data_IF_464614405162
#
_entry.id   IF_464614405162
#
_cell.length_a   1.000
_cell.length_b   1.000
_cell.length_c   1.000
_cell.angle_alpha   90.00
_cell.angle_beta   90.00
_cell.angle_gamma   90.00
#
_symmetry.space_group_name_H-M   'P 1'
#
loop_
_entity.id
_entity.type
_entity.pdbx_description
1 polymer ?
#
# COMPACT_ATOMS: atom_id res chain seq x y z
N UNK A 1 -53.63 -54.91 35.78
CA UNK A 1 -52.76 -53.43 35.43
C UNK A 1 -51.49 -53.74 34.88
N UNK A 2 -50.75 -55.02 34.71
CA UNK A 2 -49.59 -55.90 34.38
C UNK A 2 -49.50 -55.44 32.48
N UNK A 3 -50.78 -56.09 31.87
CA UNK A 3 -50.58 -56.19 30.42
C UNK A 3 -51.54 -55.20 29.87
N UNK A 4 -51.71 -54.03 30.97
CA UNK A 4 -51.96 -52.55 30.22
C UNK A 4 -50.63 -51.68 29.74
N UNK A 5 -49.62 -51.85 30.99
CA UNK A 5 -48.18 -51.14 30.93
C UNK A 5 -47.20 -51.77 29.81
N UNK A 6 -47.55 -52.93 29.74
CA UNK A 6 -46.49 -53.36 28.42
C UNK A 6 -47.31 -53.38 26.96
N UNK A 7 -48.44 -52.99 26.76
CA UNK A 7 -49.45 -52.80 25.62
C UNK A 7 -48.57 -50.60 25.50
N UNK A 8 -48.82 -50.37 26.59
CA UNK A 8 -48.52 -48.49 26.22
C UNK A 8 -46.76 -49.05 25.73
N UNK A 9 -45.92 -49.98 26.69
CA UNK A 9 -44.36 -49.79 26.51
C UNK A 9 -44.20 -50.56 24.69
N UNK A 10 -45.18 -50.82 23.99
CA UNK A 10 -45.22 -51.61 22.86
C UNK A 10 -45.18 -50.15 21.86
N UNK A 11 -46.44 -49.49 22.05
CA UNK A 11 -47.10 -48.68 21.79
C UNK A 11 -46.04 -47.10 21.40
N UNK A 12 -45.49 -46.83 23.17
CA UNK A 12 -44.40 -45.95 22.82
C UNK A 12 -43.24 -46.75 21.57
N UNK A 13 -42.80 -47.29 21.89
CA UNK A 13 -42.09 -48.27 21.12
C UNK A 13 -41.72 -48.10 19.56
N UNK A 14 -43.20 -48.28 19.62
CA UNK A 14 -42.98 -47.74 18.07
C UNK A 14 -43.52 -46.69 17.20
N UNK A 15 -43.93 -45.75 18.20
CA UNK A 15 -43.80 -44.04 17.77
C UNK A 15 -42.44 -43.88 17.37
N UNK A 16 -41.61 -44.39 18.45
CA UNK A 16 -40.31 -43.68 18.98
C UNK A 16 -39.50 -44.21 17.43
N UNK A 17 -40.31 -45.43 16.93
CA UNK A 17 -39.34 -45.90 15.05
C UNK A 17 -39.79 -45.64 13.98
N UNK A 18 -41.00 -44.73 14.12
CA UNK A 18 -41.70 -44.16 13.14
C UNK A 18 -41.15 -42.56 12.71
N UNK A 19 -40.40 -42.08 14.25
CA UNK A 19 -39.72 -40.64 14.28
C UNK A 19 -38.18 -41.13 13.07
N UNK A 20 -37.36 -41.97 12.63
CA UNK A 20 -36.34 -42.22 12.15
C UNK A 20 -36.77 -42.46 11.01
N UNK A 21 -37.65 -41.54 10.48
CA UNK A 21 -37.67 -41.42 8.51
C UNK A 21 -37.37 -40.48 8.79
N UNK A 22 -36.03 -40.75 8.42
CA UNK A 22 -34.98 -39.24 7.77
C UNK A 22 -35.77 -39.16 6.82
N UNK A 23 -36.08 -37.97 6.42
CA UNK A 23 -36.23 -36.90 5.08
C UNK A 23 -35.06 -36.41 5.37
N UNK A 24 -34.67 -36.92 3.40
CA UNK A 24 -33.48 -36.22 3.17
C UNK A 24 -33.48 -34.62 3.24
N UNK A 25 -32.69 -34.44 4.70
CA UNK A 25 -32.46 -32.83 4.64
C UNK A 25 -31.40 -32.56 3.79
N UNK A 26 -32.64 -32.15 2.50
CA UNK A 26 -31.25 -30.98 1.93
C UNK A 26 -30.67 -30.14 2.22
N UNK A 27 -29.43 -30.11 2.90
CA UNK A 27 -28.61 -29.45 3.38
C UNK A 27 -28.32 -28.86 1.62
N UNK A 28 -28.76 -27.55 1.18
CA UNK A 28 -29.02 -26.80 0.36
C UNK A 28 -27.08 -26.08 1.31
N UNK A 29 -25.97 -26.70 1.09
CA UNK A 29 -25.00 -25.82 0.68
C UNK A 29 -25.47 -24.68 0.57
N UNK A 30 -26.20 -23.48 1.81
CA UNK A 30 -25.62 -22.25 1.40
C UNK A 30 -24.15 -21.64 0.82
N UNK A 31 -24.34 -21.79 -0.71
CA UNK A 31 -22.68 -21.47 -1.26
C UNK A 31 -22.84 -20.27 -0.30
N UNK A 32 -21.86 -20.52 0.98
CA UNK A 32 -21.28 -19.20 1.39
C UNK A 32 -20.67 -18.81 0.12
N UNK A 33 -21.11 -17.41 -0.72
CA UNK A 33 -20.30 -17.01 -1.43
C UNK A 33 -20.19 -16.01 -0.53
N UNK A 34 -18.96 -16.88 0.24
CA UNK A 34 -17.43 -16.02 0.19
C UNK A 34 -16.89 -14.53 -0.84
N UNK A 35 -18.38 -13.36 -0.28
CA UNK A 35 -17.66 -11.95 -0.94
C UNK A 35 -16.25 -11.90 -0.61
N UNK A 36 -15.32 -12.76 -1.17
CA UNK A 36 -14.04 -12.48 -1.76
C UNK A 36 -14.15 -10.64 -1.73
N UNK A 37 -13.99 -9.97 -0.98
CA UNK A 37 -14.15 -8.30 -1.42
C UNK A 37 -12.26 -8.73 -1.81
N UNK A 38 -12.44 -8.74 -2.86
CA UNK A 38 -11.24 -8.77 -3.96
C UNK A 38 -10.79 -7.47 -3.56
N UNK A 39 -9.95 -7.24 -2.23
CA UNK A 39 -9.11 -6.31 -2.22
C UNK A 39 -8.79 -5.89 -3.44
N UNK A 40 -8.96 -4.32 -3.66
CA UNK A 40 -8.86 -3.47 -4.70
C UNK A 40 -7.90 -3.48 -4.56
N UNK A 41 -6.56 -4.22 -5.93
CA UNK A 41 -5.17 -4.04 -5.89
C UNK A 41 -4.80 -2.78 -6.37
N UNK A 42 -4.27 -2.07 -5.40
CA UNK A 42 -3.78 -0.80 -5.39
C UNK A 42 -2.79 -0.64 -6.26
N UNK A 43 -2.81 0.31 -7.48
CA UNK A 43 -2.05 0.68 -8.85
C UNK A 43 -1.34 1.75 -8.13
N UNK A 44 -0.14 1.67 -8.55
CA UNK A 44 0.94 2.62 -7.86
C UNK A 44 1.40 3.37 -9.48
N UNK A 45 1.21 4.56 -9.64
CA UNK A 45 2.13 5.03 -10.71
C UNK A 45 3.37 6.19 -10.37
N UNK A 46 4.58 6.46 -10.03
CA UNK A 46 5.65 6.90 -10.16
C UNK A 46 5.78 7.84 -11.38
N UNK A 47 5.75 9.04 -11.17
CA UNK A 47 5.91 10.39 -12.11
C UNK A 47 7.23 10.77 -12.00
N UNK A 48 8.57 10.85 -12.69
CA UNK A 48 9.46 11.53 -12.50
C UNK A 48 9.62 12.93 -13.43
N UNK A 49 10.21 14.10 -13.22
CA UNK A 49 10.51 14.82 -14.14
C UNK A 49 11.75 14.98 -13.49
N UNK A 50 13.00 15.33 -14.73
CA UNK A 50 14.01 14.78 -14.88
C UNK A 50 14.62 16.47 -15.64
N UNK A 51 14.92 17.57 -14.89
CA UNK A 51 15.24 18.60 -15.04
C UNK A 51 17.07 19.00 -15.54
N UNK A 52 17.10 18.65 -16.78
CA UNK A 52 19.02 19.08 -16.49
C UNK A 52 19.36 20.35 -16.42
N UNK A 53 18.44 21.77 -15.88
CA UNK A 53 19.06 22.89 -15.14
C UNK A 53 18.88 22.67 -13.56
N UNK A 54 18.22 21.63 -13.02
CA UNK A 54 17.88 21.55 -11.63
C UNK A 54 17.30 22.45 -10.72
N UNK A 55 16.64 23.36 -11.60
CA UNK A 55 15.45 24.32 -10.86
C UNK A 55 14.01 23.39 -11.39
N UNK A 56 13.46 23.17 -9.82
CA UNK A 56 11.89 22.44 -9.72
C UNK A 56 11.08 23.21 -8.67
N UNK A 57 11.77 24.49 -8.66
CA UNK A 57 11.05 25.57 -8.14
C UNK A 57 9.75 25.78 -8.37
N UNK A 58 8.46 25.50 -7.77
CA UNK A 58 7.22 25.30 -7.93
C UNK A 58 6.01 24.30 -8.65
N UNK A 59 7.32 23.70 -9.26
CA UNK A 59 6.51 22.54 -10.16
C UNK A 59 6.24 21.53 -9.13
N UNK A 60 5.43 20.76 -9.19
CA UNK A 60 4.27 19.75 -8.87
C UNK A 60 3.48 18.91 -9.97
N UNK A 61 2.31 17.82 -9.53
CA UNK A 61 1.50 17.42 -10.30
C UNK A 61 0.42 17.65 -9.82
N UNK A 62 -0.83 17.88 -10.59
CA UNK A 62 -2.23 17.77 -10.53
C UNK A 62 -2.26 16.47 -11.41
N UNK A 63 -3.45 15.54 -10.12
CA UNK A 63 -3.44 14.26 -10.58
C UNK A 63 -5.15 13.88 -10.35
N UNK A 64 -5.85 13.38 -11.15
CA UNK A 64 -7.02 13.15 -10.60
C UNK A 64 -7.41 11.25 -11.25
N UNK A 65 -7.87 10.60 -10.79
CA UNK A 65 -8.99 9.40 -11.20
C UNK A 65 -10.54 9.64 -12.10
N UNK A 66 -10.46 8.83 -13.04
CA UNK A 66 -11.60 9.31 -13.66
C UNK A 66 -12.77 9.47 -12.79
N UNK A 67 -14.08 10.47 -13.13
CA UNK A 67 -14.99 10.94 -12.61
C UNK A 67 -14.57 11.28 -10.76
N UNK A 68 -13.03 11.46 -10.88
CA UNK A 68 -12.78 12.24 -9.16
C UNK A 68 -12.66 13.75 -9.17
N UNK A 69 -12.42 14.70 -8.27
CA UNK A 69 -11.53 15.61 -7.89
C UNK A 69 -10.24 15.71 -8.13
N UNK A 70 -9.64 15.97 -9.02
CA UNK A 70 -8.15 16.40 -8.71
C UNK A 70 -7.57 16.81 -7.80
N UNK A 71 -6.31 16.47 -7.36
CA UNK A 71 -5.81 17.22 -6.46
C UNK A 71 -3.95 17.42 -6.77
N UNK A 72 -3.81 18.51 -5.75
CA UNK A 72 -2.27 18.69 -6.02
C UNK A 72 -1.19 17.38 -5.61
N UNK A 73 0.21 16.79 -6.08
CA UNK A 73 0.93 16.13 -5.52
C UNK A 73 2.04 16.62 -5.54
N UNK A 74 3.03 17.32 -4.78
CA UNK A 74 4.18 17.13 -4.60
C UNK A 74 5.43 16.41 -4.93
N UNK A 75 6.48 15.99 -5.06
CA UNK A 75 7.34 15.54 -5.58
C UNK A 75 8.09 15.27 -4.21
N UNK A 76 7.95 13.60 -3.68
CA UNK A 76 8.65 13.30 -2.87
C UNK A 76 9.87 12.62 -2.25
N UNK A 77 10.71 12.61 -3.38
CA UNK A 77 11.95 12.08 -3.92
C UNK A 77 12.71 12.41 -5.14
N UNK A 78 13.92 12.53 -4.74
CA UNK A 78 14.92 12.94 -5.70
C UNK A 78 15.72 12.21 -5.69
N UNK A 79 16.73 11.97 -6.78
CA UNK A 79 17.50 10.79 -7.20
C UNK A 79 18.37 11.93 -8.74
N UNK A 80 19.39 10.71 -9.30
CA UNK A 80 20.44 11.64 -10.69
C UNK A 80 19.67 11.36 -11.48
N UNK A 81 18.51 11.22 -11.45
CA UNK A 81 17.04 10.62 -12.97
C UNK A 81 16.17 12.01 -12.59
N UNK A 82 16.15 12.42 -11.37
CA UNK A 82 15.54 14.03 -11.15
C UNK A 82 14.21 13.81 -10.44
N UNK A 83 13.39 14.51 -9.99
CA UNK A 83 12.16 14.36 -8.96
C UNK A 83 11.38 13.19 -9.00
N UNK A 84 10.72 12.89 -7.91
CA UNK A 84 9.21 11.98 -8.46
C UNK A 84 8.69 12.02 -7.20
N UNK A 85 7.33 11.87 -7.69
CA UNK A 85 6.15 11.50 -6.84
C UNK A 85 5.22 10.15 -7.14
N UNK A 86 4.78 9.44 -6.30
CA UNK A 86 4.27 8.43 -6.38
C UNK A 86 2.89 8.69 -5.97
N UNK A 87 1.80 8.59 -7.01
CA UNK A 87 0.48 8.32 -6.95
C UNK A 87 -0.31 6.72 -6.77
N UNK A 88 -0.38 6.43 -5.45
CA UNK A 88 -1.58 5.35 -4.98
C UNK A 88 -2.97 5.13 -5.83
N UNK A 89 -3.65 4.88 -6.67
CA UNK A 89 -4.50 4.50 -7.07
C UNK A 89 -5.49 3.49 -7.14
N UNK A 90 -6.96 3.21 -7.01
CA UNK A 90 -7.56 2.05 -7.64
C UNK A 90 -7.43 1.77 -8.46
N UNK A 91 -7.41 0.22 -8.51
CA UNK A 91 -7.43 -0.78 -9.82
C UNK A 91 -8.70 -0.78 -10.83
N UNK A 92 -9.86 0.42 -10.10
CA UNK A 92 -10.90 -0.09 -10.52
C UNK A 92 -11.13 1.20 -11.75
N UNK A 93 -9.94 2.15 -11.10
CA UNK A 93 -9.65 3.35 -12.48
C UNK A 93 -9.04 2.62 -13.41
N UNK A 94 -9.52 2.71 -14.54
CA UNK A 94 -9.37 2.73 -16.24
C UNK A 94 -7.98 3.70 -15.82
N UNK A 95 -8.28 4.63 -15.80
CA UNK A 95 -7.14 5.67 -16.07
C UNK A 95 -6.13 6.54 -14.65
N UNK A 96 -5.01 6.97 -14.71
CA UNK A 96 -5.09 8.29 -13.80
C UNK A 96 -4.47 9.66 -14.82
N UNK A 97 -5.68 10.55 -14.98
CA UNK A 97 -5.23 11.87 -15.25
C UNK A 97 -4.22 12.73 -14.55
N UNK A 98 -3.29 13.32 -15.39
CA UNK A 98 -2.28 13.96 -14.61
C UNK A 98 -1.40 15.77 -15.66
N UNK A 99 -1.39 16.47 -14.86
CA UNK A 99 -0.84 17.40 -15.68
C UNK A 99 0.63 18.23 -14.46
N UNK A 100 1.89 17.70 -14.99
CA UNK A 100 2.99 18.34 -14.65
C UNK A 100 2.78 20.12 -14.80
N UNK A 101 2.88 20.90 -13.92
CA UNK A 101 2.69 22.47 -13.94
C UNK A 101 3.37 23.00 -13.08
N UNK A 102 3.43 24.38 -12.75
CA UNK A 102 4.26 25.15 -11.93
C UNK A 102 3.22 25.99 -11.13
N UNK A 103 3.27 26.31 -10.19
CA UNK A 103 2.83 26.86 -8.74
C UNK A 103 3.67 27.79 -8.50
N UNK A 104 2.86 29.27 -8.05
CA UNK A 104 3.76 30.18 -7.62
C UNK A 104 2.74 30.81 -6.53
N UNK A 105 3.40 31.45 -5.52
CA UNK A 105 2.58 32.55 -4.87
C UNK A 105 1.35 33.31 -4.92
N UNK A 106 0.23 32.70 -4.74
CA UNK A 106 -0.96 33.41 -5.51
C UNK A 106 -1.65 33.22 -6.66
N UNK A 107 -0.61 32.02 -7.07
CA UNK A 107 -1.09 31.25 -8.81
C UNK A 107 -0.81 30.37 -8.88
N UNK A 108 -1.84 29.16 -8.86
CA UNK A 108 -1.64 27.62 -8.57
C UNK A 108 -1.46 27.11 -10.16
N UNK A 109 -1.28 27.90 -10.97
CA UNK A 109 -1.72 27.57 -12.59
C UNK A 109 -0.85 28.76 -13.51
N UNK A 110 0.57 28.93 -13.28
CA UNK A 110 1.89 29.91 -13.35
C UNK A 110 2.08 29.12 -15.00
N UNK A 111 2.40 27.97 -15.18
CA UNK A 111 2.81 27.08 -16.21
C UNK A 111 2.03 25.70 -16.53
N UNK A 112 1.46 25.01 -17.45
CA UNK A 112 1.06 23.90 -17.58
C UNK A 112 2.27 23.30 -18.60
N UNK A 113 3.00 22.55 -18.40
CA UNK A 113 4.22 21.65 -19.29
C UNK A 113 3.61 21.60 -20.66
N UNK A 114 2.67 20.59 -20.63
CA UNK A 114 2.17 19.81 -22.10
C UNK A 114 1.33 20.98 -22.38
N UNK A 115 0.70 21.71 -22.21
CA UNK A 115 -0.43 22.61 -22.64
C UNK A 115 -1.58 21.72 -22.70
N UNK A 116 -1.90 20.36 -22.24
CA UNK A 116 -2.91 19.71 -22.26
C UNK A 116 -2.87 18.61 -21.37
N UNK A 117 -3.62 17.96 -21.02
CA UNK A 117 -3.97 16.82 -19.65
C UNK A 117 -3.16 15.36 -20.64
N UNK A 118 -2.54 14.71 -19.68
CA UNK A 118 -1.41 12.97 -19.50
C UNK A 118 -2.68 12.36 -19.06
N UNK A 119 -2.53 11.27 -19.94
CA UNK A 119 -3.28 9.77 -19.14
C UNK A 119 -2.10 8.37 -19.12
N UNK A 120 -2.04 7.98 -18.00
CA UNK A 120 -1.77 6.96 -18.01
C UNK A 120 -3.10 6.10 -17.63
N UNK A 121 -2.62 4.80 -18.64
CA UNK A 121 -3.64 3.51 -18.22
C UNK A 121 -3.45 2.86 -17.73
N UNK A 122 -4.20 2.43 -16.54
CA UNK A 122 -3.79 1.57 -14.85
C UNK A 122 -3.89 0.30 -15.27
N UNK A 123 -4.41 -0.15 -16.61
CA UNK A 123 -4.55 -1.91 -16.81
C UNK A 123 -2.96 -2.32 -16.61
N UNK A 124 -2.02 -1.76 -17.11
CA UNK A 124 -0.73 -2.04 -17.17
C UNK A 124 -0.22 -2.45 -15.90
N UNK A 125 -0.93 -2.10 -14.99
CA UNK A 125 -0.70 -2.11 -14.04
C UNK A 125 0.47 -1.11 -13.23
N UNK A 126 1.55 -0.96 -11.85
CA UNK A 126 2.45 0.01 -11.82
C UNK A 126 3.66 0.22 -12.70
N UNK A 127 3.43 1.57 -12.90
CA UNK A 127 3.97 2.00 -14.54
C UNK A 127 4.69 3.47 -13.43
N UNK A 128 6.21 3.63 -14.23
CA UNK A 128 6.66 4.69 -13.77
C UNK A 128 6.39 5.72 -15.10
N UNK A 129 5.97 6.67 -14.82
CA UNK A 129 6.25 7.89 -16.06
C UNK A 129 7.50 8.65 -16.43
N UNK A 130 8.29 8.97 -17.13
CA UNK A 130 9.48 9.28 -17.26
C UNK A 130 8.99 10.97 -17.93
N UNK A 131 9.69 11.99 -17.86
CA UNK A 131 9.30 13.26 -18.17
C UNK A 131 10.15 13.87 -18.38
N UNK A 132 11.42 14.10 -19.79
CA UNK A 132 12.51 14.46 -19.36
C UNK A 132 12.14 16.17 -20.09
N UNK A 133 12.83 16.90 -19.67
CA UNK A 133 12.08 18.34 -19.81
C UNK A 133 12.69 18.54 -21.09
N UNK A 134 12.07 19.44 -21.84
CA UNK A 134 12.51 19.48 -23.76
C UNK A 134 11.92 20.74 -23.96
N UNK A 135 12.63 21.61 -24.52
CA UNK A 135 11.59 22.75 -24.88
C UNK A 135 10.62 22.42 -26.13
N UNK A 136 11.03 21.45 -26.80
CA UNK A 136 10.27 21.25 -28.69
C UNK A 136 9.84 19.16 -27.73
N UNK A 137 8.88 18.77 -28.56
CA UNK A 137 8.58 17.37 -28.74
C UNK A 137 8.36 16.69 -27.22
N UNK A 138 7.44 17.39 -25.73
CA UNK A 138 7.46 17.06 -24.87
C UNK A 138 6.73 15.30 -24.58
N UNK A 139 7.46 14.34 -24.67
CA UNK A 139 7.04 13.13 -24.98
C UNK A 139 7.30 12.75 -23.75
N UNK A 140 6.72 11.89 -23.25
CA UNK A 140 6.30 11.13 -21.79
C UNK A 140 7.37 9.37 -22.12
N UNK A 141 7.81 9.23 -21.64
CA UNK A 141 8.67 7.72 -21.15
C UNK A 141 7.39 6.95 -20.32
N UNK A 142 7.33 5.75 -20.70
CA UNK A 142 6.50 4.47 -19.57
C UNK A 142 7.48 3.15 -19.73
N UNK A 143 7.75 3.30 -18.23
CA UNK A 143 8.38 2.03 -17.77
C UNK A 143 7.50 1.08 -16.68
N UNK A 144 8.23 -0.07 -16.20
CA UNK A 144 7.75 -0.80 -15.12
C UNK A 144 8.45 0.22 -13.82
N UNK A 145 7.75 0.45 -12.46
CA UNK A 145 8.44 0.21 -11.59
C UNK A 145 9.81 -0.58 -10.76
N UNK A 146 10.67 -0.27 -11.15
CA UNK A 146 11.73 -0.36 -10.61
C UNK A 146 11.29 -0.93 -8.99
N UNK A 147 11.48 -2.49 -8.50
CA UNK A 147 11.71 -2.33 -6.80
C UNK A 147 12.75 -3.85 -6.87
N UNK A 148 13.48 -4.41 -7.85
CA UNK A 148 14.57 -5.37 -7.21
C UNK A 148 15.67 -4.17 -7.14
N UNK A 149 16.27 -4.02 -6.03
CA UNK A 149 17.70 -3.21 -5.82
C UNK A 149 18.29 -4.47 -4.99
N UNK A 150 19.83 -4.21 -5.04
CA UNK A 150 21.02 -4.61 -4.58
C UNK A 150 21.06 -4.52 -3.02
N UNK A 151 20.33 -3.44 -3.18
CA UNK A 151 20.24 -2.71 -1.43
C UNK A 151 19.31 -1.99 -1.21
N UNK A 152 18.16 -2.15 -0.46
CA UNK A 152 17.25 -1.13 0.42
C UNK A 152 17.48 -0.53 1.29
N UNK A 153 17.52 0.88 1.91
CA UNK A 153 18.03 1.40 2.91
C UNK A 153 16.35 2.21 3.78
N UNK A 154 15.55 1.69 4.75
CA UNK A 154 14.62 2.35 5.22
C UNK A 154 15.58 3.42 6.21
N UNK A 155 15.18 4.68 5.88
CA UNK A 155 15.10 5.36 7.15
C UNK A 155 14.14 6.05 7.51
N UNK A 156 14.34 5.76 8.78
CA UNK A 156 13.01 5.84 9.85
C UNK A 156 12.78 6.82 10.40
N UNK A 157 12.82 7.65 10.43
CA UNK A 157 12.19 8.98 11.82
C UNK A 157 10.99 8.86 12.73
N UNK A 158 11.37 9.02 14.10
CA UNK A 158 9.70 8.63 14.57
C UNK A 158 9.52 9.46 15.89
N UNK A 159 8.66 10.20 15.73
CA UNK A 159 7.95 11.37 16.37
C UNK A 159 7.07 10.67 17.77
N UNK A 160 7.20 11.13 19.19
CA UNK A 160 6.23 10.93 20.16
C UNK A 160 6.20 12.29 21.16
N UNK A 161 4.97 12.88 21.07
CA UNK A 161 4.83 14.36 21.19
C UNK A 161 5.02 14.50 22.91
N UNK A 162 5.08 13.19 23.92
CA UNK A 162 5.44 13.48 24.86
C UNK A 162 7.19 12.67 25.39
N UNK A 163 7.52 12.80 24.39
CA UNK A 163 9.24 12.71 24.51
C UNK A 163 9.48 11.44 25.17
N UNK A 164 8.65 10.24 25.49
CA UNK A 164 8.75 9.38 26.19
C UNK A 164 9.03 8.50 24.84
N UNK A 165 10.66 8.37 24.64
CA UNK A 165 11.20 7.06 23.70
C UNK A 165 11.95 5.99 24.86
N UNK A 166 11.95 5.63 25.52
CA UNK A 166 12.37 4.36 26.63
C UNK A 166 11.61 3.13 25.89
N UNK A 167 12.03 2.49 26.03
CA UNK A 167 12.21 0.85 25.48
C UNK A 167 11.15 0.76 24.39
N UNK A 168 11.54 2.31 23.50
CA UNK A 168 10.66 1.70 21.92
C UNK A 168 11.63 0.80 21.01
N UNK A 169 11.29 0.46 20.15
CA UNK A 169 11.63 0.21 18.89
C UNK A 169 11.13 -0.07 17.67
N UNK A 170 11.77 -0.35 16.35
CA UNK A 170 11.02 -0.56 15.31
C UNK A 170 11.51 -2.12 15.24
N UNK A 171 10.34 -2.91 15.24
CA UNK A 171 10.15 -4.57 14.09
C UNK A 171 9.59 -4.40 12.84
N UNK A 172 10.73 -4.99 12.00
CA UNK A 172 10.75 -4.47 10.29
C UNK A 172 10.80 -6.08 9.54
N UNK A 173 10.36 -6.27 8.71
CA UNK A 173 10.54 -7.36 7.89
C UNK A 173 10.05 -6.71 6.47
N UNK A 174 10.55 -7.76 5.41
CA UNK A 174 10.69 -7.32 3.62
C UNK A 174 9.71 -8.37 3.84
N UNK A 175 8.25 -8.09 3.19
CA UNK A 175 7.46 -8.84 2.70
C UNK A 175 7.79 -9.23 1.35
N UNK A 176 7.55 -10.90 0.95
CA UNK A 176 6.86 -12.05 2.08
C UNK A 176 7.71 -12.76 2.53
N UNK A 177 8.78 -13.14 3.14
CA UNK A 177 9.77 -13.70 2.86
C UNK A 177 10.64 -13.90 4.02
N UNK A 178 10.51 -13.09 4.75
CA UNK A 178 11.60 -12.44 5.62
C UNK A 178 10.86 -12.44 7.30
N UNK A 179 11.29 -12.94 8.42
CA UNK A 179 11.04 -12.74 9.64
C UNK A 179 11.48 -11.11 9.85
N UNK A 180 10.88 -10.70 10.91
CA UNK A 180 10.86 -9.79 11.19
C UNK A 180 11.98 -9.34 12.25
N UNK A 181 12.79 -8.36 12.58
CA UNK A 181 13.68 -8.85 13.71
C UNK A 181 13.39 -7.24 14.52
N UNK A 182 14.04 -6.86 15.50
CA UNK A 182 13.69 -5.16 16.36
C UNK A 182 15.15 -4.81 15.94
N UNK A 183 14.28 -3.28 15.83
CA UNK A 183 15.61 -2.29 15.46
C UNK A 183 15.53 -1.26 16.53
N UNK A 184 16.89 -0.83 17.21
CA UNK A 184 16.53 -0.31 18.30
C UNK A 184 16.99 1.79 17.78
N UNK A 185 16.55 2.53 18.08
CA UNK A 185 16.67 3.76 17.54
C UNK A 185 18.00 4.21 18.00
N UNK A 186 19.05 4.47 17.20
CA UNK A 186 20.43 4.55 17.26
C UNK A 186 21.13 6.20 16.94
N UNK A 187 20.08 7.16 16.47
CA UNK A 187 20.09 8.72 16.17
C UNK A 187 18.89 9.18 16.84
N UNK A 188 18.87 10.20 16.46
CA UNK A 188 18.10 11.63 16.65
C UNK A 188 18.15 12.74 16.33
N UNK A 189 17.69 13.81 15.54
CA UNK A 189 17.03 14.40 14.71
C UNK A 189 15.80 15.77 15.27
N UNK A 190 15.84 16.87 14.50
CA UNK A 190 15.13 18.18 15.02
C UNK A 190 13.21 17.22 14.98
N UNK A 191 13.14 16.07 14.04
CA UNK A 191 11.62 15.40 14.08
C UNK A 191 11.63 14.57 15.20
N UNK A 192 13.24 13.97 16.30
CA UNK A 192 12.80 12.69 16.75
C UNK A 192 14.00 11.82 16.79
N UNK A 193 13.33 10.87 17.09
CA UNK A 193 14.17 9.40 17.15
C UNK A 193 14.43 8.84 15.74
N UNK A 194 15.74 8.31 15.18
CA UNK A 194 15.66 7.94 13.94
C UNK A 194 16.67 6.36 14.05
N UNK A 195 16.63 6.07 12.96
CA UNK A 195 17.12 4.34 13.01
C UNK A 195 17.12 4.24 10.98
N UNK A 196 18.62 3.18 10.70
CA UNK A 196 18.18 3.04 9.26
C UNK A 196 18.35 1.58 8.81
N UNK A 197 17.44 0.89 8.46
CA UNK A 197 17.31 -1.12 8.50
C UNK A 197 17.74 -0.94 6.86
N UNK A 198 18.45 -1.83 6.81
CA UNK A 198 19.54 -1.98 5.35
C UNK A 198 18.47 -3.48 5.33
N UNK A 199 18.48 -3.81 3.94
CA UNK A 199 17.97 -4.89 3.02
C UNK A 199 18.92 -5.64 1.95
N UNK A 200 19.99 -6.37 1.61
CA UNK A 200 20.31 -6.82 0.86
C UNK A 200 19.47 -7.58 -0.34
N UNK A 201 20.13 -7.80 -1.48
CA UNK A 201 19.49 -8.29 -2.43
C UNK A 201 17.87 -8.71 -2.59
N UNK A 202 17.28 -7.61 -2.25
CA UNK A 202 16.10 -7.45 -2.45
C UNK A 202 15.23 -7.63 -4.10
N UNK A 203 15.05 -8.30 -4.19
CA UNK A 203 14.68 -8.95 -5.69
C UNK A 203 13.21 -9.77 -5.50
N UNK A 204 12.17 -9.09 -6.24
CA UNK A 204 10.84 -9.59 -6.67
C UNK A 204 10.10 -9.35 -5.27
N UNK A 205 10.40 -7.96 -4.78
CA UNK A 205 9.80 -7.59 -3.71
C UNK A 205 8.22 -7.15 -4.05
N UNK A 206 7.20 -8.23 -4.18
CA UNK A 206 5.55 -7.69 -4.47
C UNK A 206 5.45 -6.76 -3.60
N UNK A 207 4.78 -6.16 -4.02
CA UNK A 207 3.46 -5.47 -3.42
C UNK A 207 3.14 -4.70 -1.68
N UNK A 208 3.96 -5.52 -0.65
CA UNK A 208 3.86 -5.05 0.52
C UNK A 208 4.81 -4.19 0.91
N UNK A 209 6.33 -4.27 0.17
CA UNK A 209 7.08 -4.26 0.35
C UNK A 209 7.75 -4.16 1.96
N UNK A 210 8.26 -3.36 2.72
CA UNK A 210 8.62 -3.56 4.39
C UNK A 210 7.53 -3.06 5.05
N UNK A 211 7.19 -3.76 5.79
CA UNK A 211 6.45 -4.08 6.83
C UNK A 211 6.97 -3.15 8.32
N UNK A 212 6.39 -2.28 8.96
CA UNK A 212 6.97 -2.20 9.96
C UNK A 212 6.03 -1.91 11.48
N UNK A 213 6.18 -2.00 12.43
CA UNK A 213 5.45 -1.85 13.86
C UNK A 213 6.66 -1.10 14.74
N UNK A 214 6.62 -0.25 15.63
CA UNK A 214 6.43 0.15 16.55
C UNK A 214 6.13 -0.35 17.82
N UNK A 215 7.16 -0.82 18.84
CA UNK A 215 6.70 -1.49 19.59
C UNK A 215 7.79 -1.49 20.81
N UNK A 216 7.03 -2.13 22.00
CA UNK A 216 7.84 -2.16 23.31
C UNK A 216 8.58 -3.52 22.79
N UNK A 217 10.26 -3.74 23.15
CA UNK A 217 10.74 -5.15 22.56
C UNK A 217 10.02 -6.58 23.30
N UNK A 218 9.44 -6.24 24.50
CA UNK A 218 8.80 -7.66 25.20
C UNK A 218 7.15 -7.56 24.40
N UNK A 219 6.95 -6.83 23.72
CA UNK A 219 5.53 -6.91 23.12
C UNK A 219 3.95 -6.03 24.02
N UNK A 220 4.79 -5.43 24.94
CA UNK A 220 3.83 -4.58 25.93
C UNK A 220 2.87 -3.85 25.63
N UNK A 221 3.81 -3.14 24.46
CA UNK A 221 2.80 -1.87 23.92
C UNK A 221 3.01 -1.92 22.17
N UNK A 222 2.38 -1.51 21.62
CA UNK A 222 2.37 -1.36 20.44
C UNK A 222 2.04 0.30 20.01
N UNK A 223 2.85 1.03 19.54
CA UNK A 223 2.81 2.56 18.82
C UNK A 223 0.95 2.58 17.88
N UNK A 224 0.53 1.87 17.19
CA UNK A 224 -0.28 1.47 16.72
C UNK A 224 -0.59 -0.31 16.59
N UNK A 225 -1.88 -0.16 16.63
CA UNK A 225 -2.39 -1.56 16.63
C UNK A 225 -2.31 -3.00 14.97
N UNK A 226 -1.90 -1.66 14.22
CA UNK A 226 -2.25 -2.39 13.17
C UNK A 226 -0.80 -2.56 12.50
N UNK A 227 -0.45 -3.29 11.66
CA UNK A 227 1.10 -3.32 11.13
C UNK A 227 0.60 -1.85 9.75
N UNK A 228 2.26 -1.37 9.24
CA UNK A 228 2.67 -0.85 8.50
C UNK A 228 3.04 -0.75 7.56
N UNK A 229 2.60 -0.30 6.04
CA UNK A 229 3.77 -1.00 5.21
C UNK A 229 3.92 -0.22 4.33
N UNK A 230 5.33 0.01 3.68
CA UNK A 230 6.20 0.90 3.04
C UNK A 230 6.44 0.26 1.39
N UNK A 231 5.62 0.72 0.34
CA UNK A 231 5.56 -0.26 -0.75
C UNK A 231 7.29 0.34 -1.43
N UNK A 232 8.00 -0.24 -2.31
CA UNK A 232 9.24 0.13 -2.81
C UNK A 232 8.92 0.61 -3.93
N UNK A 233 7.88 1.09 -4.49
CA UNK A 233 7.61 2.30 -5.36
C UNK A 233 7.96 3.41 -4.57
N UNK A 234 8.33 3.73 -3.77
CA UNK A 234 8.84 5.04 -3.00
C UNK A 234 10.19 5.05 -2.92
N UNK A 235 10.53 4.22 -2.96
CA UNK A 235 11.86 4.28 -3.12
C UNK A 235 12.79 4.85 -4.44
N UNK A 236 13.87 5.61 -4.17
CA UNK A 236 14.66 6.18 -5.17
C UNK A 236 15.65 5.10 -6.05
N UNK A 237 16.31 5.83 -6.68
CA UNK A 237 16.92 4.22 -7.67
C UNK A 237 17.97 3.69 -7.08
N UNK A 238 18.31 4.58 -6.17
CA UNK A 238 19.44 3.90 -5.02
C UNK A 238 18.76 2.91 -4.03
N UNK A 239 17.27 2.58 -3.90
CA UNK A 239 16.77 1.64 -2.91
C UNK A 239 16.62 2.86 -1.42
N UNK A 240 16.70 3.77 -1.69
CA UNK A 240 16.49 4.61 -0.11
C UNK A 240 14.84 5.69 -0.39
#
# INVERSE_FOLDING_TARGET
>A
MRKFKRALAAVLSLIMCIAFIQLPLSVQAEENSEISVKASEEVYVKIRYNRPDGNYDGWNLWVWEAGKDGKRIDFIGEDEDGKFAVVKTSKDADQLGYILRRSEQGNEWTENYFGSDKFVDLSAGDTEVVINHKEDNKDVELKKINRDFEKVTLNLHYYRFNNDYDEWDVWAWLDPNHGGNGHAFNGEDDFGKTTSIVYENVVNAKEAGIGIIIRKPDWSAKDIEFDRFINLAYANNNGE
#
